data_IF_903134262017
#
_entry.id   IF_903134262017
#
_cell.length_a   1.000
_cell.length_b   1.000
_cell.length_c   1.000
_cell.angle_alpha   90.00
_cell.angle_beta   90.00
_cell.angle_gamma   90.00
#
_symmetry.space_group_name_H-M   'P 1'
#
loop_
_entity.id
_entity.type
_entity.pdbx_description
1 polymer ?
#
# COMPACT_ATOMS: atom_id res chain seq x y z
N UNK A 1 -18.97 -0.11 17.28
CA UNK A 1 -19.29 -0.10 15.61
C UNK A 1 -17.92 -0.68 15.08
N UNK A 2 -17.10 -1.41 14.84
CA UNK A 2 -15.64 -2.39 14.51
C UNK A 2 -15.64 -1.21 13.53
N UNK A 3 -14.29 -0.56 13.46
CA UNK A 3 -13.44 0.14 12.17
C UNK A 3 -13.50 -0.74 11.09
N UNK A 4 -13.99 -0.52 10.17
CA UNK A 4 -13.90 -1.21 8.65
C UNK A 4 -13.08 -1.72 8.00
N UNK A 5 -11.61 -0.52 8.52
CA UNK A 5 -10.23 -0.94 7.75
C UNK A 5 -9.99 0.05 6.54
N UNK A 6 -8.81 0.54 6.19
CA UNK A 6 -9.03 0.96 5.54
C UNK A 6 -9.04 1.02 4.01
N UNK A 7 -9.57 -0.34 3.54
CA UNK A 7 -9.47 -0.90 2.35
C UNK A 7 -11.16 -1.48 2.27
N UNK A 8 -11.96 -1.20 1.51
CA UNK A 8 -13.38 -2.14 1.34
C UNK A 8 -13.44 -2.15 0.07
N UNK A 9 -14.73 -3.07 -0.39
CA UNK A 9 -15.55 -3.63 -1.60
C UNK A 9 -14.07 -4.09 -2.69
N UNK A 10 -13.87 -3.16 -3.91
CA UNK A 10 -12.91 -3.95 -4.94
C UNK A 10 -11.57 -3.89 -4.58
N UNK A 11 -11.75 -2.50 -3.94
CA UNK A 11 -9.89 -2.17 -3.45
C UNK A 11 -9.72 -3.60 -2.86
N UNK A 12 -10.43 -3.83 -1.50
CA UNK A 12 -9.51 -4.71 -0.20
C UNK A 12 -9.85 -6.50 -1.37
N UNK A 13 -10.32 -6.18 -2.31
CA UNK A 13 -10.68 -7.77 -2.93
C UNK A 13 -9.32 -7.82 -3.93
N UNK A 14 -8.99 -7.02 -4.57
CA UNK A 14 -7.77 -6.46 -5.05
C UNK A 14 -6.33 -7.02 -4.20
N UNK A 15 -6.56 -6.40 -2.92
CA UNK A 15 -5.14 -6.54 -2.41
C UNK A 15 -5.53 -8.09 -1.90
N UNK A 16 -6.09 -8.48 -1.13
CA UNK A 16 -6.64 -10.07 -0.90
C UNK A 16 -6.06 -10.77 -1.95
N UNK A 17 -6.47 -10.72 -3.27
CA UNK A 17 -5.37 -11.06 -4.22
C UNK A 17 -4.29 -11.20 -4.39
N UNK A 18 -3.49 -10.07 -4.06
CA UNK A 18 -1.84 -9.97 -4.00
C UNK A 18 -1.22 -10.40 -3.37
N UNK A 19 -1.96 -11.12 -2.28
CA UNK A 19 -1.57 -11.79 -0.89
C UNK A 19 0.17 -12.85 -1.31
N UNK A 20 -0.72 -13.28 -1.83
CA UNK A 20 -0.10 -14.70 -2.30
C UNK A 20 1.85 -14.31 -3.14
N UNK A 21 1.43 -13.40 -3.80
CA UNK A 21 2.65 -12.70 -4.40
C UNK A 21 3.31 -11.98 -4.00
N UNK A 22 3.17 -11.00 -2.57
CA UNK A 22 3.72 -10.75 -1.76
C UNK A 22 4.16 -11.67 -0.56
N UNK A 23 3.70 -12.89 -0.02
CA UNK A 23 4.28 -14.25 0.28
C UNK A 23 5.32 -14.75 -0.06
N UNK A 24 5.45 -14.93 -1.23
CA UNK A 24 6.66 -15.59 -1.93
C UNK A 24 7.58 -14.43 -2.14
N UNK A 25 7.27 -12.74 -2.29
CA UNK A 25 8.54 -12.05 -2.63
C UNK A 25 8.88 -11.94 -0.82
N UNK A 26 8.12 -12.06 0.07
CA UNK A 26 9.07 -12.11 1.40
C UNK A 26 10.02 -13.04 1.38
N UNK A 27 9.54 -14.53 1.18
CA UNK A 27 10.53 -16.23 1.32
C UNK A 27 11.62 -15.68 0.24
N UNK A 28 11.59 -15.17 -0.64
CA UNK A 28 12.55 -15.15 -1.82
C UNK A 28 13.33 -13.64 -1.41
N UNK A 29 12.85 -12.68 -0.83
CA UNK A 29 13.43 -11.62 -0.33
C UNK A 29 13.66 -10.20 -1.24
N UNK A 30 12.53 -10.45 -2.35
CA UNK A 30 12.22 -9.06 -3.22
C UNK A 30 11.22 -8.65 -3.11
N UNK A 31 10.90 -7.92 -2.01
CA UNK A 31 9.58 -7.32 -0.76
C UNK A 31 9.52 -6.04 -1.62
N UNK A 32 10.56 -5.22 -1.73
CA UNK A 32 10.37 -3.89 -2.32
C UNK A 32 9.71 -3.96 -3.87
N UNK A 33 10.14 -4.72 -4.64
CA UNK A 33 9.65 -4.73 -5.88
C UNK A 33 8.45 -5.18 -5.92
N UNK A 34 8.27 -6.28 -5.20
CA UNK A 34 6.31 -7.00 -4.93
C UNK A 34 5.86 -5.48 -4.52
N UNK A 35 5.49 -4.98 -3.42
CA UNK A 35 5.38 -3.57 -3.19
C UNK A 35 5.13 -2.77 -3.81
N UNK A 36 6.30 -2.52 -5.06
CA UNK A 36 6.37 -1.70 -6.23
C UNK A 36 5.26 -1.96 -7.30
N UNK A 37 5.35 -3.43 -7.59
CA UNK A 37 4.48 -3.95 -8.73
C UNK A 37 2.87 -3.72 -7.78
N UNK A 38 2.85 -3.99 -7.08
CA UNK A 38 1.30 -4.09 -6.15
C UNK A 38 0.98 -2.45 -6.18
N UNK A 39 1.31 -1.37 -6.16
CA UNK A 39 1.16 -0.06 -6.03
C UNK A 39 0.82 0.32 -7.56
N UNK A 40 1.55 0.10 -8.53
CA UNK A 40 1.50 0.40 -9.61
C UNK A 40 0.39 -0.63 -10.23
N UNK A 41 -0.09 -1.69 -10.31
CA UNK A 41 -1.14 -2.13 -10.27
C UNK A 41 -2.62 -1.67 -9.69
N UNK A 42 -2.44 -1.19 -8.58
CA UNK A 42 -3.54 -0.77 -7.78
C UNK A 42 -3.95 0.67 -8.10
N UNK A 43 -2.91 1.49 -8.55
CA UNK A 43 -3.02 2.96 -9.16
C UNK A 43 -3.85 2.86 -10.35
N UNK A 44 -3.71 1.83 -11.53
CA UNK A 44 -4.25 1.77 -13.06
C UNK A 44 -5.54 1.36 -12.50
N UNK A 45 -5.44 0.49 -11.66
CA UNK A 45 -7.01 -0.14 -11.32
C UNK A 45 -7.97 1.13 -10.55
N UNK A 46 -7.36 1.89 -9.73
CA UNK A 46 -8.37 2.54 -9.03
C UNK A 46 -7.47 3.91 -8.53
N UNK A 47 -7.91 4.91 -9.53
CA UNK A 47 -7.26 6.20 -9.73
C UNK A 47 -7.17 6.96 -8.29
N UNK A 48 -6.27 7.79 -8.24
CA UNK A 48 -6.22 8.38 -6.83
C UNK A 48 -7.06 9.93 -6.81
N UNK A 49 -7.61 10.22 -7.99
CA UNK A 49 -8.47 11.15 -8.44
C UNK A 49 -10.07 10.82 -7.79
N UNK A 50 -10.33 9.28 -7.96
CA UNK A 50 -11.96 8.62 -7.41
C UNK A 50 -12.10 9.00 -6.17
N UNK A 51 -13.09 9.46 -5.18
CA UNK A 51 -13.45 9.59 -4.32
C UNK A 51 -13.55 8.20 -3.66
N UNK A 52 -12.99 8.04 -2.19
CA UNK A 52 -12.58 6.48 -1.83
C UNK A 52 -14.29 5.83 -1.43
N UNK A 53 -15.28 6.61 -1.75
CA UNK A 53 -16.77 5.89 -1.32
C UNK A 53 -17.08 5.10 -2.75
N UNK A 54 -16.61 5.47 -3.86
CA UNK A 54 -17.62 4.74 -5.41
C UNK A 54 -15.64 3.74 -6.14
N UNK A 55 -16.82 2.23 -5.63
CA UNK A 55 -15.57 1.63 -6.37
C UNK A 55 -15.68 2.13 -8.06
N UNK A 56 -14.99 1.96 -8.33
CA UNK A 56 -14.76 1.82 -10.12
C UNK A 56 -15.85 0.29 -10.98
N UNK A 57 -16.02 0.50 -11.72
CA UNK A 57 -16.63 -0.35 -12.19
C UNK A 57 -16.53 -1.68 -12.65
N UNK A 58 -17.24 -3.14 -12.47
CA UNK A 58 -16.31 -3.70 -13.02
C UNK A 58 -15.65 -4.23 -14.60
N UNK A 59 -16.22 -3.39 -15.15
CA UNK A 59 -15.94 -3.34 -16.61
C UNK A 59 -14.58 -2.78 -16.65
N UNK A 60 -14.42 -1.34 -16.47
CA UNK A 60 -13.57 -0.40 -16.21
C UNK A 60 -12.36 -1.54 -15.18
N UNK A 61 -12.82 -2.38 -14.44
CA UNK A 61 -11.24 -2.97 -14.08
C UNK A 61 -11.23 -4.02 -14.59
N UNK A 62 -11.84 -4.80 -15.76
CA UNK A 62 -11.30 -5.65 -16.51
C UNK A 62 -10.54 -5.16 -17.74
N UNK A 63 -10.57 -3.80 -18.38
CA UNK A 63 -10.22 -3.55 -19.33
C UNK A 63 -8.59 -2.57 -18.97
N UNK A 64 -8.35 -2.76 -17.53
CA UNK A 64 -6.97 -2.25 -17.29
C UNK A 64 -5.81 -3.12 -17.52
N UNK A 65 -4.83 -2.71 -18.52
CA UNK A 65 -3.62 -3.24 -18.61
C UNK A 65 -2.57 -3.31 -17.67
N UNK A 66 -2.57 -4.31 -16.53
CA UNK A 66 -1.49 -3.97 -15.99
C UNK A 66 0.17 -3.80 -16.21
N UNK A 67 0.62 -4.30 -17.43
CA UNK A 67 1.56 -4.55 -18.26
C UNK A 67 1.67 -3.29 -18.81
N UNK A 68 0.75 -2.43 -19.64
CA UNK A 68 0.84 -1.19 -20.39
C UNK A 68 2.19 -0.06 -19.47
N UNK A 69 2.90 0.05 -20.34
CA UNK A 69 4.04 1.76 -19.79
C UNK A 69 2.73 2.85 -19.97
N UNK A 70 2.49 3.17 -18.72
CA UNK A 70 1.53 4.57 -18.56
C UNK A 70 2.72 5.75 -19.34
N UNK A 71 2.13 6.72 -20.10
CA UNK A 71 2.68 8.22 -20.14
C UNK A 71 2.93 8.62 -18.99
N UNK A 72 4.71 9.47 -19.09
CA UNK A 72 4.59 10.73 -17.71
C UNK A 72 3.74 11.56 -16.96
N UNK A 73 3.56 11.92 -16.43
CA UNK A 73 2.76 12.86 -15.72
C UNK A 73 3.45 14.29 -15.84
N UNK A 74 2.46 15.27 -17.10
CA UNK A 74 3.21 16.20 -17.42
C UNK A 74 3.03 17.45 -16.04
N UNK A 75 4.35 17.89 -15.30
CA UNK A 75 4.03 19.29 -14.88
C UNK A 75 3.51 19.68 -15.62
N UNK A 76 2.50 20.94 -14.46
CA UNK A 76 2.33 22.60 -14.88
C UNK A 76 3.11 23.18 -15.40
N UNK A 77 2.93 24.07 -16.37
CA UNK A 77 3.87 24.47 -17.55
C UNK A 77 3.86 25.66 -17.60
N UNK A 78 4.54 26.55 -16.84
CA UNK A 78 4.38 28.11 -16.32
C UNK A 78 4.20 29.13 -17.39
N UNK A 79 4.73 28.78 -18.61
CA UNK A 79 4.68 29.55 -20.03
C UNK A 79 3.06 29.01 -20.74
N UNK A 80 2.77 28.34 -20.12
CA UNK A 80 1.41 28.02 -20.87
C UNK A 80 0.19 28.72 -20.17
N UNK A 81 0.36 28.82 -18.67
CA UNK A 81 -0.78 29.07 -17.92
C UNK A 81 -0.35 30.64 -17.24
N UNK A 82 -1.98 30.91 -17.08
CA UNK A 82 -1.75 32.59 -16.36
C UNK A 82 -1.01 31.69 -14.90
N UNK A 83 -0.50 32.88 -13.89
CA UNK A 83 -0.25 32.75 -12.81
C UNK A 83 -0.74 32.31 -11.76
N UNK A 84 -2.07 32.46 -11.59
CA UNK A 84 -2.93 32.11 -11.18
C UNK A 84 -3.38 30.59 -11.29
N UNK A 85 -3.63 29.89 -12.72
CA UNK A 85 -3.77 28.40 -13.11
C UNK A 85 -2.61 28.22 -12.44
N UNK A 86 -1.17 28.70 -12.85
CA UNK A 86 -0.26 27.57 -12.45
C UNK A 86 -0.37 27.38 -10.84
N UNK A 87 -0.48 28.16 -10.39
CA UNK A 87 -0.65 28.79 -8.64
C UNK A 87 -1.73 27.25 -8.56
N UNK A 88 -2.90 27.44 -8.56
CA UNK A 88 -3.47 25.56 -8.59
C UNK A 88 -3.37 25.08 -9.11
N UNK A 89 -2.89 24.93 -9.98
CA UNK A 89 -2.47 23.65 -10.96
C UNK A 89 -0.98 23.17 -9.89
N UNK A 90 -0.59 23.41 -9.61
CA UNK A 90 0.72 23.08 -8.29
C UNK A 90 -0.13 22.87 -6.85
N UNK A 91 -1.10 23.46 -6.90
CA UNK A 91 -1.21 23.19 -5.28
C UNK A 91 -2.14 22.04 -5.81
N UNK A 92 -3.21 21.73 -6.64
CA UNK A 92 -3.69 20.33 -6.67
C UNK A 92 -2.90 18.88 -7.31
N UNK A 93 -1.01 19.45 -7.85
CA UNK A 93 -0.62 18.24 -8.16
C UNK A 93 0.32 18.03 -6.49
N UNK A 94 0.51 19.30 -5.83
CA UNK A 94 0.94 18.88 -4.76
C UNK A 94 0.05 17.98 -3.25
N UNK A 95 -1.44 18.36 -3.56
CA UNK A 95 -2.28 17.77 -2.98
C UNK A 95 -2.44 16.09 -3.37
N UNK A 96 -2.17 15.91 -4.95
CA UNK A 96 -2.10 14.63 -5.23
C UNK A 96 -0.99 13.42 -5.21
N UNK A 97 0.21 14.29 -5.36
CA UNK A 97 1.11 13.94 -4.48
C UNK A 97 1.12 13.10 -3.37
N UNK A 98 0.60 13.91 -1.94
CA UNK A 98 0.34 13.43 -1.00
C UNK A 98 -0.44 12.32 -0.79
N UNK A 99 -1.55 12.57 -1.24
CA UNK A 99 -2.94 11.45 -1.55
C UNK A 99 -1.75 10.32 -1.89
N UNK A 100 -1.05 9.86 -2.89
CA UNK A 100 -0.68 9.35 -3.56
C UNK A 100 0.40 8.13 -2.78
N UNK A 101 1.40 9.19 -1.82
CA UNK A 101 2.44 8.82 -0.84
C UNK A 101 1.76 8.09 0.68
N UNK A 102 0.64 8.62 0.99
CA UNK A 102 -0.22 8.46 1.69
C UNK A 102 -0.79 6.83 1.79
N UNK A 103 -0.97 6.60 0.33
CA UNK A 103 -2.28 5.35 -0.31
C UNK A 103 -0.94 4.02 -0.26
N UNK A 104 0.44 4.44 -0.87
CA UNK A 104 1.25 3.98 -0.52
C UNK A 104 1.46 3.26 0.17
N UNK A 105 1.74 3.88 1.72
CA UNK A 105 2.05 3.79 2.54
C UNK A 105 1.15 2.56 3.65
N UNK A 106 -0.34 2.98 3.13
CA UNK A 106 -1.76 2.45 3.83
C UNK A 106 -1.17 0.50 3.05
N UNK A 107 -1.10 0.53 1.27
CA UNK A 107 -0.84 -0.78 1.17
C UNK A 107 0.56 -1.82 1.29
N UNK A 108 1.41 -0.99 1.89
CA UNK A 108 2.15 -1.38 2.52
C UNK A 108 2.19 -1.91 3.63
N UNK A 109 1.97 -1.25 4.97
CA UNK A 109 1.61 -1.34 6.27
C UNK A 109 0.19 -2.62 5.69
N UNK A 110 -1.09 -2.48 5.04
CA UNK A 110 -1.40 -3.27 5.06
C UNK A 110 -0.96 -5.03 4.28
N UNK A 111 -0.49 -4.90 3.63
CA UNK A 111 0.16 -6.32 3.45
C UNK A 111 1.19 -6.80 4.53
N UNK A 112 1.90 -5.92 4.70
CA UNK A 112 2.58 -6.47 5.95
C UNK A 112 1.65 -7.02 7.01
N UNK A 113 0.78 -6.30 7.83
CA UNK A 113 0.13 -6.82 8.84
C UNK A 113 -0.65 -8.23 8.02
N UNK A 114 -1.34 -8.40 6.95
CA UNK A 114 -2.21 -9.36 6.29
C UNK A 114 -0.95 -11.09 6.71
N UNK A 115 0.57 -10.39 5.90
CA UNK A 115 0.92 -11.44 5.81
C UNK A 115 0.98 -11.69 7.41
N UNK A 116 1.59 -10.88 8.04
CA UNK A 116 1.93 -11.33 9.50
C UNK A 116 0.30 -12.56 10.44
N UNK A 117 -0.13 -11.71 10.01
CA UNK A 117 -1.82 -11.68 10.35
C UNK A 117 -1.63 -13.73 9.51
N UNK A 118 -1.63 -14.41 8.70
CA UNK A 118 -1.85 -15.70 7.86
C UNK A 118 0.11 -16.37 8.67
N UNK A 119 0.88 -15.75 8.77
CA UNK A 119 1.59 -16.55 9.69
C UNK A 119 2.14 -16.91 11.24
N UNK A 120 1.27 -16.38 11.64
CA UNK A 120 0.67 -16.26 13.33
C UNK A 120 2.22 -15.41 13.37
N UNK A 121 2.86 -14.66 12.85
CA UNK A 121 4.00 -13.81 13.43
C UNK A 121 3.28 -12.67 14.43
N UNK A 122 2.78 -12.90 15.46
CA UNK A 122 2.28 -12.07 16.09
C UNK A 122 3.82 -11.00 16.59
N UNK A 123 3.45 -9.57 16.07
CA UNK A 123 4.12 -8.50 16.50
C UNK A 123 4.48 -8.34 18.49
N UNK A 124 3.68 -8.52 18.61
CA UNK A 124 3.76 -8.81 20.15
C UNK A 124 4.58 -10.38 20.82
N UNK A 125 4.42 -11.64 20.06
CA UNK A 125 4.96 -12.90 20.36
C UNK A 125 6.45 -12.64 19.50
N UNK A 126 7.46 -12.81 20.41
CA UNK A 126 7.38 -12.86 21.84
C UNK A 126 6.61 -14.12 22.60
N UNK A 127 6.71 -14.92 21.59
CA UNK A 127 6.11 -16.95 21.38
C UNK A 127 7.20 -17.04 22.84
N UNK A 128 7.04 -18.50 23.11
CA UNK A 128 7.67 -19.45 23.74
C UNK A 128 9.34 -19.64 22.69
N UNK A 129 9.03 -19.18 21.70
CA UNK A 129 10.35 -19.75 20.70
C UNK A 129 10.55 -18.01 20.39
N UNK A 130 10.20 -17.01 20.49
CA UNK A 130 11.30 -15.57 20.18
C UNK A 130 12.61 -16.13 20.63
N UNK A 131 13.61 -16.19 19.66
CA UNK A 131 15.13 -16.36 20.13
C UNK A 131 15.28 -15.02 21.03
N UNK A 132 15.45 -13.75 20.71
CA UNK A 132 15.29 -12.71 21.71
C UNK A 132 14.79 -12.95 22.90
N UNK A 133 14.70 -13.82 23.61
CA UNK A 133 13.62 -14.31 24.94
C UNK A 133 14.74 -14.34 25.64
N UNK A 134 15.39 -15.58 24.89
CA UNK A 134 16.53 -16.09 26.35
C UNK A 134 17.33 -14.91 25.95
N UNK A 135 17.81 -14.07 25.48
CA UNK A 135 18.90 -13.60 25.53
C UNK A 135 18.43 -12.39 25.96
N UNK A 136 17.21 -11.78 26.22
CA UNK A 136 16.38 -10.39 27.37
C UNK A 136 16.70 -11.22 28.15
N UNK A 137 16.12 -12.50 28.97
CA UNK A 137 16.52 -13.29 30.29
C UNK A 137 17.93 -13.19 30.55
N UNK A 138 18.92 -13.43 29.78
CA UNK A 138 20.24 -13.06 30.33
C UNK A 138 20.77 -11.83 30.77
N UNK A 139 20.21 -11.13 29.79
CA UNK A 139 20.47 -9.59 30.41
C UNK A 139 19.62 -9.23 31.20
N UNK A 140 18.72 -9.19 31.27
CA UNK A 140 17.79 -8.17 32.64
C UNK A 140 17.52 -9.52 33.71
N UNK A 141 17.33 -10.87 33.65
CA UNK A 141 17.72 -11.89 34.93
C UNK A 141 15.40 -11.89 35.41
N UNK A 142 14.82 -11.25 33.99
CA UNK A 142 13.43 -10.99 34.29
C UNK A 142 12.28 -12.09 33.20
N UNK A 143 11.81 -13.48 33.84
CA UNK A 143 11.14 -14.27 32.82
C UNK A 143 10.12 -13.13 32.50
N UNK A 144 9.40 -13.35 31.28
CA UNK A 144 8.40 -12.35 31.07
C UNK A 144 7.54 -13.48 30.37
N UNK A 145 6.23 -13.45 31.49
CA UNK A 145 4.99 -14.32 31.37
C UNK A 145 3.98 -13.96 30.68
#
# INVERSE_FOLDING_TARGET
>A
MVNPGAFQGAWKAFLMGEKEFYSQAVDDGFVAEAVAKIQLRYFKRFPIDLPEEEDPSPEDLAAVDDDAIEPDYQEPDPEKMTSKEYEEAMEKLGSRQRKIAFRRGQIKCWLAYQYMKDHDINSKASGAHNPYRALLFKLTGKEFI
#
